data_IF_714922548258
#
_entry.id   IF_714922548258
#
_cell.length_a   1.000
_cell.length_b   1.000
_cell.length_c   1.000
_cell.angle_alpha   90.00
_cell.angle_beta   90.00
_cell.angle_gamma   90.00
#
_symmetry.space_group_name_H-M   'P 1'
#
loop_
_entity.id
_entity.type
_entity.pdbx_description
1 polymer ?
#
# COMPACT_ATOMS: atom_id res chain seq x y z
N UNK A 1 -1.57 -23.86 6.15
CA UNK A 1 -1.48 -22.39 6.40
C UNK A 1 -1.53 -22.65 8.00
N UNK A 2 -0.69 -21.35 8.71
CA UNK A 2 0.01 -21.39 9.79
C UNK A 2 -0.60 -20.66 10.44
N UNK A 3 -1.47 -21.00 11.81
CA UNK A 3 -2.45 -20.51 12.55
C UNK A 3 -1.87 -19.03 12.95
N UNK A 4 -0.60 -19.32 12.90
CA UNK A 4 0.20 -17.83 13.67
C UNK A 4 -0.11 -16.72 12.75
N UNK A 5 0.34 -16.65 11.29
CA UNK A 5 0.14 -15.95 10.20
C UNK A 5 -0.92 -15.41 9.91
N UNK A 6 -2.61 -16.09 9.88
CA UNK A 6 -3.74 -15.60 10.21
C UNK A 6 -4.03 -15.06 11.14
N UNK A 7 -3.75 -15.19 12.54
CA UNK A 7 -4.24 -14.52 13.47
C UNK A 7 -2.90 -13.41 13.74
N UNK A 8 -2.41 -13.01 13.08
CA UNK A 8 -1.33 -11.65 12.43
C UNK A 8 -2.20 -10.77 11.83
N UNK A 9 -2.82 -11.59 10.24
CA UNK A 9 -3.74 -10.73 9.57
C UNK A 9 -4.75 -9.95 10.03
N UNK A 10 -5.47 -10.70 11.16
CA UNK A 10 -6.55 -10.57 11.43
C UNK A 10 -6.56 -8.86 12.70
N UNK A 11 -5.20 -9.72 13.34
CA UNK A 11 -4.84 -8.10 14.30
C UNK A 11 -4.39 -7.03 13.16
N UNK A 12 -4.21 -6.93 12.38
CA UNK A 12 -3.33 -6.05 11.24
C UNK A 12 -5.03 -5.41 10.78
N UNK A 13 -5.76 -6.28 10.67
CA UNK A 13 -6.91 -5.63 10.14
C UNK A 13 -7.41 -4.53 10.83
N UNK A 14 -7.46 -5.02 12.07
CA UNK A 14 -8.36 -4.40 13.26
C UNK A 14 -7.65 -3.20 13.57
N UNK A 15 -5.99 -2.90 13.72
CA UNK A 15 -5.33 -2.14 13.65
C UNK A 15 -5.19 -0.93 12.11
N UNK A 16 -5.72 -1.38 11.16
CA UNK A 16 -5.52 -0.73 9.83
C UNK A 16 -5.82 0.91 9.78
N UNK A 17 -7.08 1.19 10.63
CA UNK A 17 -7.70 2.45 10.80
C UNK A 17 -6.53 3.45 11.56
N UNK A 18 -6.25 2.45 12.43
CA UNK A 18 -4.85 3.27 13.74
C UNK A 18 -4.25 3.45 12.83
N UNK A 19 -3.31 2.83 12.61
CA UNK A 19 -2.13 2.93 11.54
C UNK A 19 -2.25 3.81 10.49
N UNK A 20 -3.47 3.46 9.83
CA UNK A 20 -3.48 4.38 8.53
C UNK A 20 -4.07 6.52 9.59
N UNK A 21 -4.52 6.43 10.09
CA UNK A 21 -4.10 7.73 11.01
C UNK A 21 -3.03 8.20 11.59
N UNK A 22 -2.07 7.05 12.12
CA UNK A 22 -0.64 7.51 12.48
C UNK A 22 0.11 8.16 11.71
N UNK A 23 -0.06 7.03 9.97
CA UNK A 23 0.68 7.20 9.03
C UNK A 23 0.36 9.11 8.27
N UNK A 24 -0.82 9.05 8.14
CA UNK A 24 -1.23 10.37 7.71
C UNK A 24 -0.77 11.17 8.64
N UNK A 25 -0.86 11.35 9.97
CA UNK A 25 -0.38 12.56 10.70
C UNK A 25 1.04 12.67 10.27
N UNK A 26 1.71 11.90 10.58
CA UNK A 26 3.70 11.62 10.37
C UNK A 26 3.65 12.47 8.82
N UNK A 27 2.81 11.85 7.45
CA UNK A 27 2.64 12.38 6.31
C UNK A 27 2.55 13.54 6.72
N UNK A 28 1.35 14.72 7.53
CA UNK A 28 1.36 15.57 7.40
C UNK A 28 2.91 16.36 8.32
N UNK A 29 3.07 15.93 9.35
CA UNK A 29 4.25 16.46 9.85
C UNK A 29 5.41 16.73 9.05
N UNK A 30 5.66 15.60 8.52
CA UNK A 30 7.00 15.22 7.57
C UNK A 30 6.96 16.42 6.25
N UNK A 31 5.27 16.79 6.02
CA UNK A 31 5.20 17.38 4.42
C UNK A 31 4.45 18.35 4.90
N UNK A 32 4.35 19.76 5.52
CA UNK A 32 3.12 20.88 5.59
C UNK A 32 2.55 20.90 4.28
N UNK A 33 2.74 20.76 3.49
CA UNK A 33 2.44 21.63 1.87
C UNK A 33 1.45 20.73 1.59
N UNK A 34 1.30 19.00 2.05
CA UNK A 34 0.49 18.52 0.85
C UNK A 34 -1.22 19.05 1.08
N UNK A 35 -1.59 19.50 1.78
CA UNK A 35 -2.87 20.20 1.95
C UNK A 35 -3.50 21.19 0.78
N UNK A 36 -2.57 22.15 0.40
CA UNK A 36 -2.58 23.03 -0.53
C UNK A 36 -2.20 22.50 -2.13
N UNK A 37 -1.38 21.13 -1.83
CA UNK A 37 -1.45 20.16 -3.02
C UNK A 37 -2.78 19.38 -3.36
N UNK A 38 -3.10 19.27 -2.55
CA UNK A 38 -4.18 17.88 -3.04
C UNK A 38 -5.91 18.82 -2.77
N UNK A 39 -5.82 19.93 -1.81
CA UNK A 39 -7.13 20.37 -1.57
C UNK A 39 -7.40 19.86 -0.59
N UNK A 40 -8.75 20.62 0.12
CA UNK A 40 -9.31 20.27 1.78
C UNK A 40 -9.73 18.69 1.43
N UNK A 41 -10.04 17.74 1.15
CA UNK A 41 -9.82 16.26 1.25
C UNK A 41 -8.77 15.63 0.94
N UNK A 42 -8.02 15.95 1.18
CA UNK A 42 -6.81 15.26 1.18
C UNK A 42 -6.32 14.38 1.99
N UNK A 43 -6.21 14.67 3.39
CA UNK A 43 -6.49 13.45 4.57
C UNK A 43 -7.36 12.17 3.89
N UNK A 44 -8.70 12.27 3.88
CA UNK A 44 -9.51 11.60 4.16
C UNK A 44 -9.59 10.39 2.73
N UNK A 45 -8.59 11.13 1.65
CA UNK A 45 -8.02 10.24 0.23
C UNK A 45 -7.05 9.45 0.98
N UNK A 46 -5.50 10.19 1.51
CA UNK A 46 -4.72 9.49 2.08
C UNK A 46 -5.42 8.19 2.91
N UNK A 47 -5.84 8.72 3.80
CA UNK A 47 -6.55 7.96 4.74
C UNK A 47 -7.28 6.10 4.42
N UNK A 48 -7.74 6.43 3.33
CA UNK A 48 -8.28 5.59 2.55
C UNK A 48 -7.18 4.88 1.66
N UNK A 49 -6.15 5.05 1.21
CA UNK A 49 -4.87 5.14 0.70
C UNK A 49 -4.17 4.10 1.05
N UNK A 50 -3.92 4.55 2.66
CA UNK A 50 -2.67 3.79 3.54
C UNK A 50 -3.56 3.00 4.36
N UNK A 51 -5.04 2.98 4.55
CA UNK A 51 -5.77 1.61 4.95
C UNK A 51 -5.66 0.82 3.87
N UNK A 52 -5.63 0.95 2.50
CA UNK A 52 -5.98 -0.48 1.76
C UNK A 52 -4.35 -0.51 1.51
N UNK A 53 -3.32 0.06 1.18
CA UNK A 53 -2.00 -0.47 1.90
C UNK A 53 -1.92 -1.31 3.03
N UNK A 54 -2.40 -1.36 4.51
CA UNK A 54 -2.15 -1.88 5.85
C UNK A 54 -2.93 -3.34 4.81
N UNK A 55 -4.16 -3.35 4.70
CA UNK A 55 -4.37 -4.54 4.11
C UNK A 55 -3.79 -5.50 2.97
N UNK A 56 -3.43 -5.13 1.95
CA UNK A 56 -2.15 -5.47 1.31
C UNK A 56 -1.00 -5.98 1.51
N UNK A 57 -0.37 -5.28 2.69
CA UNK A 57 0.59 -5.53 3.80
C UNK A 57 0.36 -6.92 4.65
N UNK A 58 -0.97 -6.42 5.11
CA UNK A 58 -1.39 -7.94 6.08
C UNK A 58 -1.79 -9.45 5.34
N UNK A 59 -2.05 -9.59 3.82
CA UNK A 59 -1.98 -10.02 2.75
C UNK A 59 -1.03 -10.67 2.15
N UNK A 60 0.08 -10.01 2.48
CA UNK A 60 1.17 -10.16 1.84
C UNK A 60 1.78 -11.20 3.26
N UNK A 61 2.13 -10.65 4.30
CA UNK A 61 2.44 -11.58 5.32
C UNK A 61 2.02 -12.46 5.61
N UNK A 62 0.06 -12.70 5.44
CA UNK A 62 -0.32 -14.20 5.52
C UNK A 62 -0.12 -14.99 4.40
N UNK A 63 0.75 -14.78 3.34
CA UNK A 63 1.06 -15.37 1.73
C UNK A 63 2.62 -15.63 2.15
N UNK A 64 3.49 -15.39 3.33
CA UNK A 64 4.41 -14.90 3.38
C UNK A 64 5.32 -14.59 2.07
N UNK A 65 4.58 -13.36 1.44
CA UNK A 65 5.27 -13.32 0.08
C UNK A 65 5.72 -11.45 -0.17
N UNK A 66 6.54 -11.36 0.08
CA UNK A 66 7.04 -9.87 0.05
C UNK A 66 6.75 -9.04 -1.62
N UNK A 67 6.89 -10.08 -2.35
CA UNK A 67 6.79 -9.92 -3.73
C UNK A 67 5.65 -9.27 -4.13
N UNK A 68 4.06 -9.88 -3.56
CA UNK A 68 3.01 -9.33 -4.05
C UNK A 68 2.65 -8.06 -3.29
N UNK A 69 3.17 -8.03 -2.03
CA UNK A 69 3.24 -5.95 -1.27
C UNK A 69 4.02 -5.67 -2.60
N UNK A 70 5.29 -5.78 -2.98
CA UNK A 70 5.88 -4.79 -4.00
C UNK A 70 5.18 -4.71 -5.12
N UNK A 71 4.44 -5.61 -5.73
CA UNK A 71 3.43 -5.33 -6.77
C UNK A 71 2.30 -4.61 -6.86
N UNK A 72 1.96 -4.79 -5.56
CA UNK A 72 0.60 -4.04 -5.37
C UNK A 72 1.03 -2.15 -5.40
N UNK A 73 2.18 -1.99 -4.50
CA UNK A 73 2.92 -0.77 -4.39
C UNK A 73 3.49 0.06 -5.74
N UNK A 74 3.63 -1.01 -6.25
CA UNK A 74 4.30 -0.52 -8.02
C UNK A 74 3.21 -0.15 -9.07
N UNK A 75 2.14 -0.78 -9.11
CA UNK A 75 0.38 -1.02 -9.68
C UNK A 75 -0.21 0.80 -9.40
N UNK A 76 0.22 1.01 -7.97
CA UNK A 76 -0.22 2.18 -7.45
C UNK A 76 0.22 3.51 -7.53
N UNK A 77 1.92 2.90 -7.85
CA UNK A 77 2.51 4.09 -8.72
C UNK A 77 2.35 4.18 -9.84
N UNK A 78 1.91 3.41 -10.77
CA UNK A 78 1.60 3.77 -12.00
C UNK A 78 0.31 4.08 -11.90
N UNK A 79 -0.58 3.70 -10.98
CA UNK A 79 -1.72 4.36 -10.81
C UNK A 79 -1.93 6.04 -10.75
N UNK A 80 -0.96 6.50 -9.63
CA UNK A 80 -0.74 7.70 -9.15
C UNK A 80 -0.11 9.00 -10.05
N UNK A 81 0.71 8.42 -11.23
CA UNK A 81 1.15 9.41 -11.95
C UNK A 81 0.28 9.45 -13.37
N UNK A 82 -0.63 8.26 -13.26
CA UNK A 82 -1.35 8.46 -14.50
C UNK A 82 -2.80 9.62 -13.84
N UNK A 83 -2.82 9.55 -12.62
CA UNK A 83 -3.53 10.73 -12.01
C UNK A 83 -2.46 11.99 -11.46
N UNK A 84 -1.63 12.13 -12.04
CA UNK A 84 -0.99 13.51 -11.08
C UNK A 84 -0.62 13.65 -9.73
N UNK A 85 -0.87 12.57 -9.31
CA UNK A 85 0.32 12.40 -7.69
C UNK A 85 0.96 12.59 -8.28
N UNK A 86 2.02 13.06 -7.33
CA UNK A 86 3.66 12.75 -7.15
C UNK A 86 3.88 11.49 -6.98
N UNK A 87 5.17 11.07 -7.25
CA UNK A 87 5.58 9.83 -6.82
C UNK A 87 6.51 9.61 -5.58
N UNK A 88 6.91 10.90 -5.38
CA UNK A 88 7.58 11.18 -4.33
C UNK A 88 6.58 10.84 -2.78
N UNK A 89 5.28 11.51 -3.14
CA UNK A 89 4.34 11.85 -2.22
C UNK A 89 4.14 10.59 -1.97
N UNK A 90 3.89 9.08 -2.41
CA UNK A 90 3.39 7.83 -2.22
C UNK A 90 5.05 7.24 -1.50
N UNK A 91 6.10 7.48 -2.01
CA UNK A 91 7.01 6.59 -1.54
C UNK A 91 7.29 7.15 0.31
N UNK A 92 7.45 8.39 0.36
CA UNK A 92 7.30 9.21 1.39
C UNK A 92 6.05 8.77 2.46
N UNK A 93 4.99 8.74 1.77
CA UNK A 93 3.94 8.04 2.68
C UNK A 93 3.93 6.51 3.29
N UNK A 94 4.91 5.71 2.28
CA UNK A 94 5.32 4.13 2.94
C UNK A 94 6.35 4.00 3.92
N UNK A 95 7.39 5.32 3.84
CA UNK A 95 8.29 5.53 4.29
C UNK A 95 7.93 5.88 5.99
N UNK A 96 6.23 6.78 5.74
CA UNK A 96 6.04 7.25 7.23
C UNK A 96 5.21 6.05 7.73
N UNK A 97 4.58 4.88 7.00
CA UNK A 97 3.91 3.84 7.26
C UNK A 97 5.21 2.55 7.97
N UNK A 98 6.36 2.53 7.15
CA UNK A 98 7.61 2.15 7.87
C UNK A 98 7.63 2.48 9.58
N UNK A 99 8.24 3.92 9.49
CA UNK A 99 8.20 4.45 10.81
C UNK A 99 7.13 4.11 11.73
N UNK A 100 6.04 4.30 11.54
CA UNK A 100 4.62 3.94 12.24
C UNK A 100 4.68 2.24 12.75
N UNK A 101 5.15 1.19 11.78
CA UNK A 101 5.22 0.37 12.28
C UNK A 101 6.40 -0.07 12.87
N UNK A 102 7.27 0.60 13.24
CA UNK A 102 8.59 0.24 14.22
C UNK A 102 8.55 0.68 15.41
N UNK A 103 7.58 1.84 15.31
CA UNK A 103 7.12 2.25 17.22
C UNK A 103 5.83 2.07 17.90
N UNK A 104 4.94 1.95 16.85
CA UNK A 104 3.19 1.99 16.95
C UNK A 104 2.86 0.58 16.95
N UNK A 105 3.64 -0.17 16.93
CA UNK A 105 2.98 -1.94 16.62
C UNK A 105 3.96 -2.51 17.83
N UNK A 106 2.87 -3.57 17.94
CA UNK A 106 3.69 -5.37 19.20
C UNK A 106 5.03 -5.33 18.43
N UNK A 107 5.88 -5.94 19.17
CA UNK A 107 7.15 -6.74 18.21
C UNK A 107 6.80 -8.03 17.59
N UNK A 108 5.63 -8.82 17.53
CA UNK A 108 5.72 -9.58 16.49
C UNK A 108 5.04 -9.20 15.51
N UNK A 109 4.14 -8.17 15.56
CA UNK A 109 3.54 -7.81 14.36
C UNK A 109 4.85 -6.74 13.86
N UNK A 110 5.63 -6.03 14.20
CA UNK A 110 6.69 -5.08 13.69
C UNK A 110 7.69 -6.39 12.81
N UNK A 111 7.71 -7.08 13.78
CA UNK A 111 8.91 -8.28 12.95
C UNK A 111 8.09 -9.19 11.05
N UNK A 112 6.92 -8.89 11.60
CA UNK A 112 6.36 -9.47 10.12
C UNK A 112 6.40 -8.32 9.17
N UNK A 113 5.81 -7.34 9.66
CA UNK A 113 5.18 -6.04 8.88
C UNK A 113 6.46 -5.34 8.13
N UNK A 114 7.84 -5.06 9.22
CA UNK A 114 8.84 -4.09 8.79
C UNK A 114 9.22 -4.67 7.40
N UNK A 115 9.81 -5.90 7.84
CA UNK A 115 11.03 -6.39 6.37
C UNK A 115 9.88 -6.43 4.98
N UNK A 116 9.05 -6.59 4.96
CA UNK A 116 7.97 -6.51 3.88
C UNK A 116 7.95 -4.81 3.29
N UNK A 117 7.77 -4.24 4.43
CA UNK A 117 7.41 -2.67 4.13
C UNK A 117 9.30 -2.23 3.39
N UNK A 118 9.88 -2.15 3.76
CA UNK A 118 11.23 -2.03 4.13
C UNK A 118 11.71 -2.39 2.70
N UNK A 119 11.39 -4.02 2.18
CA UNK A 119 11.71 -4.24 0.72
C UNK A 119 10.63 -3.74 -0.77
N UNK A 120 9.16 -3.36 -0.01
CA UNK A 120 8.67 -2.92 -1.10
C UNK A 120 9.16 -0.85 -1.03
N UNK A 121 9.72 -0.62 0.08
CA UNK A 121 10.16 1.00 -0.54
C UNK A 121 11.98 1.23 -1.07
N UNK A 122 12.53 -0.29 -0.59
CA UNK A 122 13.87 -0.12 -1.59
C UNK A 122 13.69 -0.37 -3.18
N UNK A 123 12.54 -1.08 -3.24
CA UNK A 123 12.04 -1.71 -5.01
C UNK A 123 11.61 -0.01 -5.37
N UNK A 124 11.33 0.39 -4.66
CA UNK A 124 10.88 2.00 -5.37
C UNK A 124 11.83 2.94 -5.71
N UNK A 125 12.72 2.59 -5.03
CA UNK A 125 13.97 3.97 -4.79
C UNK A 125 14.75 2.94 -5.99
N UNK A 126 15.07 1.78 -6.38
CA UNK A 126 15.63 1.07 -7.26
C UNK A 126 15.17 1.45 -8.48
N UNK A 127 14.55 1.46 -8.82
CA UNK A 127 13.43 1.81 -10.26
C UNK A 127 13.75 2.89 -11.01
N UNK A 128 14.46 2.85 -12.03
CA UNK A 128 14.64 4.33 -12.99
C UNK A 128 13.07 4.72 -13.21
N UNK A 129 13.29 5.82 -13.09
CA UNK A 129 11.94 6.93 -13.21
C UNK A 129 10.88 6.22 -14.51
N UNK A 130 9.58 6.27 -14.41
CA UNK A 130 9.30 5.21 -15.45
C UNK A 130 8.81 6.01 -16.66
N UNK A 131 10.13 6.56 -17.50
CA UNK A 131 9.96 7.46 -18.34
C UNK A 131 10.43 6.22 -19.32
N UNK A 132 10.68 4.98 -19.04
CA UNK A 132 11.47 3.79 -20.18
C UNK A 132 9.84 2.72 -19.97
N UNK A 133 8.67 3.53 -19.63
CA UNK A 133 7.43 2.10 -19.85
C UNK A 133 7.58 1.31 -21.09
N UNK A 134 8.49 0.64 -21.28
CA UNK A 134 8.36 -0.17 -22.58
C UNK A 134 8.95 -1.75 -22.12
N UNK A 135 9.50 -1.78 -21.02
CA UNK A 135 9.36 -3.63 -20.79
C UNK A 135 8.76 -3.48 -19.45
N UNK A 136 7.85 -2.91 -18.63
CA UNK A 136 6.90 -3.62 -17.51
C UNK A 136 5.87 -4.34 -18.15
N UNK A 137 5.92 -4.43 -19.63
CA UNK A 137 4.59 -5.13 -20.35
C UNK A 137 4.38 -6.78 -19.81
N UNK A 138 5.71 -7.15 -19.78
CA UNK A 138 6.17 -8.72 -19.83
C UNK A 138 5.68 -9.69 -18.65
N UNK A 139 5.32 -8.94 -17.06
CA UNK A 139 5.32 -9.27 -16.50
C UNK A 139 4.45 -8.69 -15.17
N UNK A 140 3.26 -8.29 -15.68
CA UNK A 140 1.57 -7.78 -15.51
C UNK A 140 0.60 -9.18 -15.53
N UNK A 141 0.08 -9.28 -14.47
CA UNK A 141 -1.23 -10.18 -14.91
C UNK A 141 -1.93 -9.67 -15.65
N UNK A 142 -1.66 -10.49 -16.99
CA UNK A 142 -2.54 -10.44 -18.33
C UNK A 142 -4.03 -9.83 -17.91
N UNK A 143 -4.32 -8.50 -18.21
CA UNK A 143 -5.61 -8.18 -17.76
C UNK A 143 -6.88 -8.46 -19.03
N UNK A 144 -6.02 -9.43 -19.97
CA UNK A 144 -6.87 -9.92 -21.53
C UNK A 144 -6.97 -11.53 -20.70
N UNK A 145 -6.56 -12.00 -20.24
CA UNK A 145 -6.30 -13.37 -19.86
C UNK A 145 -7.80 -13.29 -18.49
N UNK A 146 -8.71 -14.88 -18.60
CA UNK A 146 -9.69 -14.87 -17.69
C UNK A 146 -9.47 -14.96 -16.48
N UNK A 147 -8.37 -15.40 -16.04
CA UNK A 147 -7.71 -15.38 -14.53
C UNK A 147 -7.48 -13.48 -13.78
N UNK A 148 -6.64 -13.31 -14.53
CA UNK A 148 -6.31 -11.46 -14.49
C UNK A 148 -7.89 -10.57 -14.37
N UNK A 149 -8.71 -10.99 -15.42
CA UNK A 149 -9.83 -10.29 -15.44
C UNK A 149 -10.85 -10.23 -14.03
N UNK A 150 -11.31 -11.73 -13.36
CA UNK A 150 -11.56 -12.22 -12.40
C UNK A 150 -10.99 -11.86 -11.24
N UNK A 151 -9.55 -11.37 -10.81
CA UNK A 151 -8.98 -11.04 -9.88
C UNK A 151 -9.06 -9.62 -9.56
N UNK A 152 -9.00 -8.75 -10.71
CA UNK A 152 -9.19 -7.65 -10.58
C UNK A 152 -10.69 -7.23 -10.38
N UNK A 153 -12.01 -7.78 -10.77
CA UNK A 153 -12.95 -7.54 -11.08
C UNK A 153 -13.22 -7.92 -9.33
N UNK A 154 -13.03 -9.41 -8.35
CA UNK A 154 -12.88 -9.67 -7.48
C UNK A 154 -12.29 -8.08 -6.42
N UNK A 155 -11.43 -7.89 -6.72
CA UNK A 155 -11.21 -6.90 -6.08
C UNK A 155 -11.27 -5.31 -5.84
N UNK A 156 -12.20 -4.91 -7.10
CA UNK A 156 -13.11 -3.95 -7.47
C UNK A 156 -14.33 -4.34 -6.69
N UNK A 157 -15.28 -5.28 -6.97
CA UNK A 157 -16.23 -5.47 -6.47
C UNK A 157 -16.16 -5.59 -4.59
N UNK A 158 -15.14 -5.79 -4.32
CA UNK A 158 -14.50 -5.62 -2.81
C UNK A 158 -14.91 -4.32 -2.50
N UNK A 159 -13.89 -3.51 -3.31
CA UNK A 159 -13.61 -2.17 -2.69
C UNK A 159 -15.23 -1.33 -2.96
N UNK A 160 -16.02 -1.34 -4.07
CA UNK A 160 -17.43 -0.61 -4.19
C UNK A 160 -18.77 -1.21 -3.78
N UNK A 161 -19.19 -2.52 -3.19
CA UNK A 161 -19.60 -2.99 -2.14
C UNK A 161 -19.37 -2.76 -1.28
N UNK A 162 -18.50 -1.77 -0.41
CA UNK A 162 -18.27 -1.43 1.04
C UNK A 162 -18.84 0.34 0.85
N UNK A 163 -19.02 0.64 -0.54
CA UNK A 163 -19.39 2.48 -0.55
C UNK A 163 -20.61 2.47 -0.40
N UNK A 164 -21.76 1.42 -0.36
CA UNK A 164 -23.02 1.59 -0.57
C UNK A 164 -23.79 0.69 0.59
N UNK A 165 -23.18 0.71 1.69
CA UNK A 165 -23.89 0.11 2.84
C UNK A 165 -24.15 1.07 4.32
#
# INVERSE_FOLDING_TARGET
MDRNAHQLSLNVDSTARALAQWTVSRLDEADPTLGERYGDDWRARWLRDVQVRVHQLAQAVAMGSPELFIASVRWSQAAYLARRVDASDMQRALECLGEVIEHEVPAPMKAALHPMVTAAVEAIKSEPDFADAHDIRDRRIDPESPTGLMTLRYLEALLDGDQHS
#
